data_IF_075547620206
#
_entry.id   IF_075547620206
#
_cell.length_a   1.000
_cell.length_b   1.000
_cell.length_c   1.000
_cell.angle_alpha   90.00
_cell.angle_beta   90.00
_cell.angle_gamma   90.00
#
_symmetry.space_group_name_H-M   'P 1'
#
loop_
_entity.id
_entity.type
_entity.pdbx_description
1 polymer ?
#
# COMPACT_ATOMS: atom_id res chain seq x y z
N UNK A 1 -9.05 -68.01 21.63
CA UNK A 1 -9.96 -66.98 21.60
C UNK A 1 -8.89 -66.25 21.84
N UNK A 2 -7.84 -65.77 22.62
CA UNK A 2 -6.63 -65.10 22.69
C UNK A 2 -6.47 -64.38 21.33
N UNK A 3 -6.19 -65.38 20.44
CA UNK A 3 -5.41 -65.04 19.04
C UNK A 3 -6.75 -64.43 18.14
N UNK A 4 -7.81 -65.02 18.34
CA UNK A 4 -8.78 -64.26 17.39
C UNK A 4 -9.00 -62.85 17.99
N UNK A 5 -9.04 -62.22 18.92
CA UNK A 5 -8.81 -61.40 19.53
C UNK A 5 -8.04 -60.01 19.47
N UNK A 6 -6.76 -60.88 19.09
CA UNK A 6 -5.85 -59.99 18.69
C UNK A 6 -5.22 -59.83 17.44
N UNK A 7 -5.94 -61.11 16.16
CA UNK A 7 -6.16 -60.59 15.25
C UNK A 7 -7.05 -59.24 14.07
N UNK A 8 -7.98 -59.75 15.35
CA UNK A 8 -9.17 -58.24 15.04
C UNK A 8 -8.76 -56.68 15.76
N UNK A 9 -7.75 -57.07 16.44
CA UNK A 9 -7.00 -56.13 17.18
C UNK A 9 -6.10 -55.15 15.94
N UNK A 10 -5.65 -56.08 15.53
CA UNK A 10 -4.62 -55.66 14.47
C UNK A 10 -5.09 -55.28 13.06
N UNK A 11 -6.29 -56.09 12.74
CA UNK A 11 -7.37 -55.43 11.70
C UNK A 11 -7.49 -53.97 12.21
N UNK A 12 -8.49 -54.02 12.99
CA UNK A 12 -8.58 -52.47 13.61
C UNK A 12 -7.77 -51.45 13.36
N UNK A 13 -6.39 -51.87 13.77
CA UNK A 13 -5.72 -50.58 13.94
C UNK A 13 -5.06 -50.28 12.25
N UNK A 14 -4.92 -51.22 11.29
CA UNK A 14 -4.54 -51.32 10.19
C UNK A 14 -5.68 -50.33 9.23
N UNK A 15 -6.70 -50.88 9.81
CA UNK A 15 -8.04 -50.09 9.09
C UNK A 15 -8.20 -48.27 9.85
N UNK A 16 -7.58 -48.07 10.71
CA UNK A 16 -7.73 -46.72 11.32
C UNK A 16 -6.57 -46.18 10.42
N UNK A 17 -5.43 -46.57 10.37
CA UNK A 17 -4.21 -46.20 9.70
C UNK A 17 -4.50 -46.11 7.68
N UNK A 18 -5.25 -46.61 7.46
CA UNK A 18 -5.65 -46.65 6.28
C UNK A 18 -6.51 -45.56 5.71
N UNK A 19 -7.75 -45.54 7.16
CA UNK A 19 -8.80 -44.20 7.12
C UNK A 19 -8.07 -42.78 7.24
N UNK A 20 -6.81 -42.75 8.33
CA UNK A 20 -5.68 -41.87 8.44
C UNK A 20 -5.18 -41.40 7.56
N UNK A 21 -4.79 -42.40 6.59
CA UNK A 21 -4.33 -42.08 5.25
C UNK A 21 -4.99 -41.44 4.28
N UNK A 22 -6.29 -41.77 3.98
CA UNK A 22 -7.17 -41.81 3.16
C UNK A 22 -7.79 -40.05 3.46
N UNK A 23 -7.76 -39.59 4.77
CA UNK A 23 -8.64 -38.40 5.25
C UNK A 23 -7.28 -37.60 4.72
N UNK A 24 -6.20 -37.84 4.77
CA UNK A 24 -4.87 -37.19 4.91
C UNK A 24 -4.64 -36.95 3.39
N UNK A 25 -4.76 -38.19 2.27
CA UNK A 25 -4.83 -38.25 0.80
C UNK A 25 -6.07 -37.52 0.14
N UNK A 26 -6.90 -37.32 0.70
CA UNK A 26 -8.11 -36.42 0.10
C UNK A 26 -8.54 -35.09 0.53
N UNK A 27 -7.26 -34.63 1.25
CA UNK A 27 -7.32 -32.86 1.14
C UNK A 27 -6.76 -32.73 -0.77
N UNK A 28 -7.45 -31.94 -1.74
CA UNK A 28 -7.59 -30.81 -2.25
C UNK A 28 -6.43 -30.18 -2.07
N UNK A 29 -4.96 -30.04 -3.32
CA UNK A 29 -4.35 -29.58 -2.76
C UNK A 29 -5.18 -27.83 -2.71
N UNK A 30 -5.04 -26.93 -1.51
CA UNK A 30 -5.40 -25.61 -1.94
C UNK A 30 -4.87 -24.76 -3.13
N UNK A 31 -5.64 -24.87 -4.25
CA UNK A 31 -5.53 -23.68 -5.27
C UNK A 31 -5.77 -24.25 -6.76
N UNK A 32 -5.92 -25.62 -6.65
CA UNK A 32 -6.81 -25.55 -7.91
C UNK A 32 -7.85 -26.11 -8.48
N UNK A 33 -8.69 -24.86 -8.58
CA UNK A 33 -10.03 -24.86 -9.02
C UNK A 33 -9.98 -24.77 -9.99
N UNK A 34 -10.53 -26.16 -10.65
CA UNK A 34 -11.00 -25.77 -12.13
C UNK A 34 -12.30 -26.41 -11.98
N UNK A 35 -13.62 -25.30 -12.63
CA UNK A 35 -14.78 -25.39 -12.90
C UNK A 35 -15.79 -25.35 -11.59
N UNK A 36 -15.59 -23.94 -10.70
CA UNK A 36 -16.60 -23.31 -10.08
C UNK A 36 -17.48 -21.85 -11.07
N UNK A 37 -18.25 -21.69 -10.76
CA UNK A 37 -18.88 -20.79 -12.00
C UNK A 37 -18.13 -19.54 -11.63
N UNK A 38 -17.75 -19.00 -12.27
CA UNK A 38 -16.55 -17.79 -11.82
C UNK A 38 -17.77 -16.77 -12.14
N UNK A 39 -17.58 -15.77 -10.31
CA UNK A 39 -18.11 -14.88 -10.61
C UNK A 39 -17.19 -13.32 -11.14
N UNK A 40 -17.58 -13.31 -11.89
CA UNK A 40 -17.07 -11.67 -12.45
C UNK A 40 -17.16 -10.81 -11.87
N UNK A 41 -16.34 -10.00 -11.21
CA UNK A 41 -16.02 -9.03 -10.33
C UNK A 41 -15.34 -7.44 -11.35
N UNK A 42 -14.83 -8.32 -12.59
CA UNK A 42 -14.22 -7.69 -13.22
C UNK A 42 -12.82 -7.75 -13.42
N UNK A 43 -11.93 -7.55 -14.54
CA UNK A 43 -10.48 -7.33 -14.50
C UNK A 43 -9.52 -7.09 -13.07
N UNK A 44 -8.92 -7.92 -12.90
CA UNK A 44 -7.44 -7.57 -12.17
C UNK A 44 -6.97 -5.89 -12.25
N UNK A 45 -6.52 -5.28 -11.40
CA UNK A 45 -5.46 -4.25 -11.95
C UNK A 45 -4.15 -4.85 -12.60
N UNK A 46 -3.53 -4.60 -13.54
CA UNK A 46 -1.86 -4.68 -13.51
C UNK A 46 -0.86 -4.00 -12.94
N UNK A 47 -0.10 -5.07 -12.06
CA UNK A 47 0.93 -4.24 -11.01
C UNK A 47 0.93 -2.62 -11.60
N UNK A 48 1.58 -2.25 -12.81
CA UNK A 48 1.51 -0.66 -12.87
C UNK A 48 0.63 0.01 -12.64
N UNK A 49 -0.84 0.32 -12.58
CA UNK A 49 -1.97 0.12 -12.11
C UNK A 49 -1.83 0.80 -10.59
N UNK A 50 -1.18 -0.32 -9.64
CA UNK A 50 -1.74 0.08 -8.30
C UNK A 50 -0.14 0.51 -7.47
N UNK A 51 1.03 0.30 -8.23
CA UNK A 51 2.79 0.75 -7.79
C UNK A 51 2.89 1.54 -8.18
N UNK A 52 2.20 2.59 -7.79
CA UNK A 52 2.10 3.95 -8.25
C UNK A 52 2.88 4.97 -7.03
N UNK A 53 3.26 6.01 -7.82
CA UNK A 53 3.71 7.31 -6.43
C UNK A 53 2.68 7.53 -5.95
N UNK A 54 3.09 7.87 -4.31
CA UNK A 54 1.88 8.23 -3.69
C UNK A 54 1.70 9.40 -3.42
N UNK A 55 2.99 10.29 -3.99
CA UNK A 55 3.09 11.93 -4.14
C UNK A 55 3.80 12.00 -4.62
N UNK A 56 3.38 13.07 -5.85
CA UNK A 56 4.04 13.73 -6.63
C UNK A 56 4.21 15.53 -6.58
N UNK A 57 5.79 15.80 -5.65
CA UNK A 57 5.82 17.07 -5.85
C UNK A 57 6.69 17.87 -7.21
N UNK A 58 5.91 19.20 -7.38
CA UNK A 58 6.76 20.16 -8.40
C UNK A 58 7.36 20.67 -7.50
N UNK A 59 8.49 21.06 -7.65
CA UNK A 59 9.51 22.77 -7.51
C UNK A 59 8.67 23.70 -8.75
N UNK A 60 8.23 25.04 -7.72
CA UNK A 60 8.13 26.02 -8.29
C UNK A 60 9.21 27.22 -7.72
N UNK A 61 9.22 28.55 -8.64
CA UNK A 61 10.02 29.52 -8.12
C UNK A 61 9.56 29.87 -6.50
N UNK A 62 8.49 29.51 -6.01
CA UNK A 62 7.58 29.89 -5.03
C UNK A 62 7.92 28.62 -3.72
N UNK A 63 8.64 27.80 -4.64
CA UNK A 63 8.81 26.13 -3.58
C UNK A 63 8.22 25.10 -3.88
N UNK A 64 7.81 23.98 -3.44
CA UNK A 64 7.27 22.99 -3.93
C UNK A 64 5.74 23.13 -3.61
N UNK A 65 5.09 22.29 -4.55
CA UNK A 65 3.56 22.22 -4.69
C UNK A 65 3.55 20.42 -4.68
N UNK A 66 2.39 19.76 -3.97
CA UNK A 66 1.82 18.75 -4.22
C UNK A 66 1.33 18.50 -5.08
N UNK A 67 0.78 17.73 -6.22
CA UNK A 67 0.04 17.45 -7.16
C UNK A 67 -0.64 16.70 -6.97
N UNK A 68 -2.04 16.37 -7.23
CA UNK A 68 -3.45 15.79 -6.93
C UNK A 68 -3.20 14.33 -7.65
N UNK A 69 -3.41 13.55 -7.21
CA UNK A 69 -3.10 12.14 -7.53
C UNK A 69 -4.15 11.58 -7.90
N UNK A 70 -5.49 12.50 -8.95
CA UNK A 70 -6.62 11.99 -9.68
C UNK A 70 -6.40 13.06 -10.72
N UNK A 71 -5.38 14.04 -11.17
CA UNK A 71 -5.14 15.05 -11.98
C UNK A 71 -4.72 14.38 -12.89
N UNK A 72 -5.34 15.11 -14.57
CA UNK A 72 -4.79 14.56 -15.49
C UNK A 72 -3.43 15.04 -15.36
N UNK A 73 -2.47 15.39 -15.46
CA UNK A 73 -1.16 15.95 -15.30
C UNK A 73 -0.45 14.96 -14.35
N UNK A 74 -0.96 14.13 -13.10
CA UNK A 74 -0.41 13.31 -12.37
C UNK A 74 -0.27 12.18 -13.46
N UNK A 75 -1.16 11.48 -14.58
CA UNK A 75 -1.65 10.56 -15.43
C UNK A 75 -0.29 10.69 -16.11
N UNK A 76 -0.61 11.49 -16.54
CA UNK A 76 0.52 12.02 -17.60
C UNK A 76 1.74 11.72 -17.43
N UNK A 77 2.29 12.46 -15.88
CA UNK A 77 3.70 12.13 -15.39
C UNK A 77 3.90 11.10 -15.02
N UNK A 78 3.22 10.29 -14.87
CA UNK A 78 3.41 8.77 -14.52
C UNK A 78 3.37 7.62 -15.77
N UNK A 79 2.79 8.14 -15.99
CA UNK A 79 2.66 7.38 -17.92
C UNK A 79 4.15 7.66 -18.65
N UNK A 80 4.55 8.99 -18.61
CA UNK A 80 6.52 9.45 -18.98
C UNK A 80 7.03 8.42 -18.53
N UNK A 81 7.10 8.30 -16.98
CA UNK A 81 7.77 7.36 -16.51
C UNK A 81 7.79 5.61 -16.81
N UNK A 82 6.69 5.58 -16.79
CA UNK A 82 6.21 4.15 -17.24
C UNK A 82 6.77 3.65 -18.85
N UNK A 83 6.90 4.87 -19.64
CA UNK A 83 6.94 4.72 -21.43
C UNK A 83 8.41 5.10 -21.45
N UNK A 84 9.41 5.23 -20.56
CA UNK A 84 10.63 5.91 -20.41
C UNK A 84 11.64 4.77 -21.60
N UNK A 85 12.15 5.29 -22.67
CA UNK A 85 13.06 4.55 -23.33
C UNK A 85 14.74 5.03 -23.21
N UNK A 86 15.07 4.09 -23.49
CA UNK A 86 16.97 4.70 -23.58
C UNK A 86 16.97 4.88 -24.52
N UNK A 87 18.25 5.92 -24.77
CA UNK A 87 18.84 6.35 -25.65
C UNK A 87 20.30 4.99 -25.72
N UNK A 88 20.59 4.73 -27.10
CA UNK A 88 21.30 3.04 -27.79
C UNK A 88 22.87 3.04 -26.46
N UNK A 89 23.11 3.21 -25.50
CA UNK A 89 24.07 3.69 -25.03
C UNK A 89 24.60 1.98 -24.31
N UNK A 90 24.97 1.71 -24.02
CA UNK A 90 25.47 -0.43 -23.13
C UNK A 90 25.38 0.14 -21.77
N UNK A 91 25.00 -0.88 -21.01
CA UNK A 91 24.83 -1.02 -19.87
C UNK A 91 25.01 -0.09 -19.00
N UNK A 92 26.43 -0.06 -19.22
CA UNK A 92 27.25 0.15 -17.77
C UNK A 92 27.66 1.61 -17.67
N UNK A 93 27.26 2.56 -19.07
CA UNK A 93 27.65 3.77 -18.93
C UNK A 93 26.02 4.84 -19.36
N UNK A 94 25.19 4.06 -18.08
CA UNK A 94 23.90 4.52 -18.45
C UNK A 94 23.58 5.14 -16.94
N UNK A 95 24.32 4.44 -16.20
CA UNK A 95 24.00 4.68 -14.70
C UNK A 95 25.21 5.09 -13.82
N UNK A 96 25.30 6.85 -13.28
CA UNK A 96 26.19 7.15 -12.65
C UNK A 96 25.94 7.07 -11.10
N UNK A 97 26.44 7.05 -10.28
CA UNK A 97 26.89 6.84 -8.98
C UNK A 97 26.97 8.10 -8.13
N UNK A 98 25.93 8.73 -7.24
CA UNK A 98 26.02 9.82 -6.58
C UNK A 98 25.55 10.08 -5.72
N UNK A 99 26.63 10.83 -4.51
CA UNK A 99 26.92 10.77 -3.02
C UNK A 99 25.37 11.66 -2.53
N UNK A 100 24.96 11.69 -1.79
CA UNK A 100 24.08 12.55 -0.99
C UNK A 100 24.64 13.44 0.01
N UNK A 101 24.20 14.80 0.26
CA UNK A 101 22.79 15.35 -0.24
C UNK A 101 22.87 16.48 -1.38
N UNK A 102 21.95 15.34 -2.34
CA UNK A 102 21.96 15.39 -3.64
C UNK A 102 20.44 16.81 -3.25
N UNK A 103 20.43 17.60 -2.43
CA UNK A 103 19.49 18.72 -2.14
C UNK A 103 19.84 20.03 -3.46
N UNK A 104 20.68 19.42 -4.40
CA UNK A 104 21.23 20.40 -5.17
C UNK A 104 21.18 20.19 -6.41
N UNK A 105 20.81 19.04 -7.02
CA UNK A 105 20.61 19.10 -8.38
C UNK A 105 19.09 19.57 -7.92
N UNK A 106 19.02 20.65 -9.44
CA UNK A 106 17.60 21.31 -10.03
C UNK A 106 16.47 20.05 -10.00
N UNK A 107 15.98 19.72 -9.26
CA UNK A 107 15.17 18.58 -9.22
C UNK A 107 13.49 19.65 -9.45
N UNK A 108 13.12 19.28 -10.62
CA UNK A 108 12.14 20.03 -10.62
C UNK A 108 10.71 19.26 -10.53
N UNK A 109 10.56 17.34 -10.48
CA UNK A 109 9.58 16.95 -10.31
C UNK A 109 10.51 15.61 -9.11
N UNK A 110 9.55 15.03 -8.09
CA UNK A 110 10.10 14.43 -7.55
C UNK A 110 8.45 13.20 -7.11
N UNK A 111 8.90 12.49 -7.53
CA UNK A 111 7.78 10.79 -7.60
C UNK A 111 8.30 10.50 -6.24
N UNK A 112 7.50 10.39 -5.11
CA UNK A 112 7.47 9.66 -4.02
C UNK A 112 6.59 8.43 -3.51
N UNK A 113 7.19 7.54 -3.45
CA UNK A 113 6.85 6.18 -3.21
C UNK A 113 6.40 6.01 -1.43
N UNK A 114 5.54 5.27 -1.21
CA UNK A 114 5.49 5.31 0.53
C UNK A 114 5.89 3.57 0.51
N UNK A 115 6.70 3.05 -0.13
CA UNK A 115 7.16 1.67 0.04
C UNK A 115 8.66 1.52 -0.64
N UNK A 116 8.62 0.83 -0.81
CA UNK A 116 10.27 0.23 -1.29
C UNK A 116 10.38 -0.21 -2.42
N UNK A 117 10.60 0.08 -3.70
CA UNK A 117 10.27 -0.07 -4.91
C UNK A 117 12.17 -1.30 -5.45
N UNK A 118 11.94 -2.40 -4.93
CA UNK A 118 12.57 -3.44 -5.63
C UNK A 118 12.76 -3.45 -7.37
N UNK A 119 14.52 -4.01 -8.26
CA UNK A 119 14.06 -3.74 -9.19
C UNK A 119 13.28 -4.86 -10.11
N UNK A 120 12.43 -5.60 -9.33
CA UNK A 120 11.42 -6.44 -9.79
C UNK A 120 9.83 -6.16 -10.23
N UNK A 121 9.52 -4.96 -9.03
CA UNK A 121 8.74 -4.30 -9.01
C UNK A 121 8.93 -3.12 -9.67
N UNK A 122 9.82 -2.42 -9.86
CA UNK A 122 10.12 -1.54 -10.96
C UNK A 122 10.17 -2.06 -12.40
N UNK A 123 10.89 -3.35 -13.01
CA UNK A 123 10.82 -3.58 -14.30
C UNK A 123 9.25 -4.13 -14.58
N UNK A 124 8.31 -4.37 -13.43
CA UNK A 124 6.39 -4.28 -13.48
C UNK A 124 6.13 -2.92 -14.16
N UNK A 125 6.74 -2.42 -13.61
CA UNK A 125 5.98 -0.72 -13.81
C UNK A 125 6.62 -0.19 -15.02
N UNK A 126 7.99 -0.14 -15.35
CA UNK A 126 8.59 0.11 -16.47
C UNK A 126 8.65 -0.80 -17.75
N UNK A 127 7.73 -0.33 -18.76
CA UNK A 127 7.62 -1.48 -19.78
C UNK A 127 8.84 -1.49 -20.34
N UNK A 128 10.09 -0.66 -20.74
CA UNK A 128 11.13 -1.15 -21.54
C UNK A 128 12.77 -1.81 -20.66
N UNK A 129 11.73 -1.78 -18.95
CA UNK A 129 13.51 -1.92 -18.32
C UNK A 129 13.29 -3.82 -17.58
N UNK A 130 14.55 -4.53 -17.70
CA UNK A 130 14.41 -6.10 -16.94
C UNK A 130 14.74 -5.31 -15.72
N UNK A 131 14.92 -6.19 -14.45
CA UNK A 131 15.42 -6.24 -13.43
C UNK A 131 16.91 -6.61 -12.92
N UNK A 132 17.50 -6.55 -14.10
CA UNK A 132 19.17 -6.60 -14.19
C UNK A 132 19.22 -4.55 -15.21
N UNK A 133 18.31 -4.44 -15.87
CA UNK A 133 18.99 -3.34 -15.86
C UNK A 133 19.16 -1.74 -14.51
N UNK A 134 18.51 -2.38 -13.21
CA UNK A 134 18.91 -1.91 -12.18
C UNK A 134 19.62 -1.69 -10.98
N UNK A 135 20.88 -0.78 -10.98
CA UNK A 135 21.93 -1.00 -10.51
C UNK A 135 21.67 -1.28 -8.84
N UNK A 136 20.47 -1.10 -7.88
CA UNK A 136 19.90 -1.15 -6.37
C UNK A 136 19.14 -1.84 -5.97
N UNK A 137 19.05 -2.16 -4.88
CA UNK A 137 18.55 -3.17 -4.16
C UNK A 137 16.63 -2.52 -4.08
N UNK A 138 16.68 -1.47 -3.46
CA UNK A 138 15.55 -0.77 -3.60
C UNK A 138 15.34 0.98 -3.40
N UNK A 139 14.40 1.08 -3.94
CA UNK A 139 14.29 2.74 -3.94
C UNK A 139 12.73 3.31 -3.53
N UNK A 140 13.19 4.52 -3.19
CA UNK A 140 11.16 4.99 -2.84
C UNK A 140 11.56 6.07 -3.35
N UNK A 141 12.37 6.97 -4.13
CA UNK A 141 12.45 8.35 -4.67
C UNK A 141 12.87 8.38 -5.99
N UNK A 142 12.04 8.69 -6.93
CA UNK A 142 12.71 9.47 -8.03
C UNK A 142 12.59 10.75 -8.11
N UNK A 143 13.50 10.97 -8.89
CA UNK A 143 13.45 12.51 -9.14
C UNK A 143 13.89 12.94 -10.68
N UNK A 144 13.23 14.23 -11.11
CA UNK A 144 13.07 14.24 -12.63
C UNK A 144 14.54 15.46 -12.65
N UNK A 145 15.56 15.74 -13.18
CA UNK A 145 16.18 17.20 -13.00
C UNK A 145 15.90 17.71 -13.94
N UNK A 146 16.17 19.36 -14.13
CA UNK A 146 15.80 20.36 -14.94
C UNK A 146 16.87 19.67 -16.69
N UNK A 147 17.45 18.71 -17.02
CA UNK A 147 18.01 18.55 -17.76
C UNK A 147 16.82 17.16 -18.21
N UNK A 148 16.49 16.46 -17.81
CA UNK A 148 15.71 15.56 -17.76
C UNK A 148 16.22 14.07 -17.46
N UNK A 149 17.35 14.25 -16.82
CA UNK A 149 17.86 13.28 -15.93
C UNK A 149 16.90 12.59 -14.78
N UNK A 150 16.99 10.95 -14.79
CA UNK A 150 16.47 10.81 -13.02
C UNK A 150 17.61 10.36 -12.51
N UNK A 151 16.96 11.00 -11.06
CA UNK A 151 17.55 10.49 -9.91
C UNK A 151 16.70 9.00 -9.14
N UNK A 152 17.24 8.14 -9.10
CA UNK A 152 17.06 7.28 -7.89
C UNK A 152 17.84 7.11 -7.01
N UNK A 153 16.67 7.22 -5.93
CA UNK A 153 16.46 7.09 -4.16
C UNK A 153 16.29 6.54 -3.59
N UNK A 154 17.19 5.57 -2.49
CA UNK A 154 16.55 5.09 -1.54
C UNK A 154 16.54 6.32 -0.39
N UNK A 155 15.47 6.66 0.06
CA UNK A 155 15.63 7.72 1.16
C UNK A 155 16.54 7.81 2.68
N UNK A 156 16.55 6.24 2.99
CA UNK A 156 17.94 5.74 4.04
C UNK A 156 18.78 5.37 3.70
N UNK A 157 19.39 5.72 2.33
CA UNK A 157 20.87 5.57 2.25
C UNK A 157 21.66 6.93 1.49
N UNK A 158 22.72 7.11 1.90
CA UNK A 158 23.28 8.27 1.67
C UNK A 158 23.76 8.20 0.32
N UNK A 159 23.19 7.59 -0.48
CA UNK A 159 23.30 7.79 -1.99
C UNK A 159 21.95 7.55 -3.12
N UNK A 160 22.44 7.98 -4.64
CA UNK A 160 21.62 7.57 -5.23
C UNK A 160 22.00 7.24 -6.74
N UNK A 161 21.15 6.68 -7.77
CA UNK A 161 21.56 6.44 -8.81
C UNK A 161 21.00 7.01 -10.39
N UNK A 162 22.04 8.06 -10.64
CA UNK A 162 21.44 8.99 -11.79
C UNK A 162 21.38 8.52 -12.91
N UNK A 163 20.42 7.96 -13.97
CA UNK A 163 20.03 7.31 -15.23
C UNK A 163 20.28 8.62 -16.20
N UNK A 164 21.59 8.12 -16.61
CA UNK A 164 21.72 9.56 -18.20
C UNK A 164 20.06 8.80 -18.99
N UNK A 165 19.21 9.63 -19.12
CA UNK A 165 18.14 9.76 -20.11
C UNK A 165 17.12 10.69 -20.02
N UNK A 166 16.95 11.03 -21.07
CA UNK A 166 15.73 12.33 -21.27
C UNK A 166 14.17 12.22 -20.75
N UNK A 167 13.75 12.95 -20.21
CA UNK A 167 12.39 12.84 -19.48
C UNK A 167 11.47 13.78 -20.57
N UNK A 168 10.55 13.70 -21.25
CA UNK A 168 9.70 14.12 -21.91
C UNK A 168 9.76 15.86 -21.48
N UNK A 169 10.90 16.52 -22.11
CA UNK A 169 10.45 18.29 -22.15
C UNK A 169 9.26 18.76 -22.38
N UNK A 170 8.17 18.42 -23.01
CA UNK A 170 6.73 18.75 -23.22
C UNK A 170 6.06 18.11 -21.90
N UNK A 171 5.98 17.26 -21.67
CA UNK A 171 5.63 17.11 -19.94
C UNK A 171 5.86 17.77 -18.75
N UNK A 172 7.11 17.75 -18.48
CA UNK A 172 8.33 18.74 -17.65
C UNK A 172 7.84 20.07 -17.72
N UNK A 173 7.55 21.14 -19.06
CA UNK A 173 7.21 22.32 -19.41
C UNK A 173 5.77 22.38 -19.09
N UNK A 174 4.81 21.46 -19.53
CA UNK A 174 3.64 21.24 -18.90
C UNK A 174 3.01 21.35 -17.63
N UNK A 175 4.12 20.13 -16.80
CA UNK A 175 3.90 20.11 -15.55
C UNK A 175 4.29 21.59 -14.77
N UNK A 176 5.05 22.18 -14.94
CA UNK A 176 5.65 23.57 -14.93
C UNK A 176 4.41 24.68 -14.69
N UNK A 177 3.42 24.95 -15.98
CA UNK A 177 2.89 25.85 -15.98
C UNK A 177 1.39 24.99 -15.36
N UNK A 178 0.81 24.05 -14.86
CA UNK A 178 -0.20 23.88 -14.78
C UNK A 178 -0.20 23.81 -12.93
N UNK A 179 -1.11 25.03 -12.76
CA UNK A 179 -0.96 25.35 -11.48
C UNK A 179 -2.61 24.93 -10.88
N UNK A 180 -3.13 24.86 -12.03
CA UNK A 180 -5.09 24.47 -11.54
C UNK A 180 -4.61 22.88 -10.80
N UNK A 181 -3.92 22.04 -11.30
CA UNK A 181 -4.23 20.54 -10.81
C UNK A 181 -2.90 20.69 -9.31
N UNK A 182 -2.74 21.45 -9.40
CA UNK A 182 -2.15 21.16 -8.11
C UNK A 182 -2.57 21.63 -6.53
N UNK A 183 -2.12 21.40 -5.78
CA UNK A 183 -2.45 21.72 -4.01
C UNK A 183 -2.45 22.91 -4.01
N UNK A 184 -3.09 24.09 -3.28
CA UNK A 184 -3.08 25.26 -2.93
C UNK A 184 -2.07 25.63 -1.39
N UNK A 185 -0.94 24.78 -1.28
CA UNK A 185 -0.48 24.63 0.00
C UNK A 185 0.70 24.08 -0.46
N UNK A 186 1.55 24.91 0.31
CA UNK A 186 3.08 25.41 -0.64
C UNK A 186 4.02 24.33 0.87
N UNK A 187 5.05 23.50 0.16
CA UNK A 187 5.40 22.46 0.97
C UNK A 187 7.03 22.80 0.82
N UNK A 188 7.69 23.02 1.91
CA UNK A 188 9.25 23.04 2.31
C UNK A 188 9.84 21.88 3.08
N UNK A 189 11.08 21.80 2.36
CA UNK A 189 12.05 20.31 3.60
C UNK A 189 12.28 20.42 4.57
N UNK A 190 11.94 19.49 5.52
CA UNK A 190 11.90 19.71 7.09
C UNK A 190 13.53 19.36 7.55
N UNK A 191 14.37 20.22 7.61
CA UNK A 191 15.38 20.28 8.16
C UNK A 191 16.34 20.06 9.19
N UNK A 192 15.14 20.02 10.21
CA UNK A 192 15.36 20.31 11.61
C UNK A 192 13.88 20.54 12.42
N UNK A 193 13.33 19.41 13.24
CA UNK A 193 11.98 19.64 13.87
C UNK A 193 12.52 20.45 15.47
N UNK A 194 11.82 21.01 16.23
CA UNK A 194 11.65 21.16 17.56
C UNK A 194 12.71 19.98 18.00
N UNK A 195 13.20 20.58 19.45
CA UNK A 195 14.34 19.70 20.06
C UNK A 195 15.25 18.42 19.18
N UNK A 196 15.81 18.87 18.39
CA UNK A 196 16.68 18.56 17.54
C UNK A 196 16.43 16.79 17.16
N UNK A 197 15.24 16.82 16.53
CA UNK A 197 14.93 15.55 16.39
C UNK A 197 15.67 15.16 15.01
N UNK A 198 16.26 13.68 14.96
CA UNK A 198 16.74 13.45 13.37
C UNK A 198 15.43 13.52 12.95
N UNK A 199 15.53 14.14 11.18
CA UNK A 199 14.83 13.88 9.89
C UNK A 199 15.80 13.39 9.24
N UNK A 200 15.16 12.54 8.42
CA UNK A 200 15.85 11.84 7.05
C UNK A 200 15.71 12.48 6.21
N UNK A 201 16.52 12.55 5.28
CA UNK A 201 16.39 13.33 3.84
C UNK A 201 15.27 12.75 2.93
N UNK A 202 14.73 13.86 2.25
CA UNK A 202 13.34 14.02 1.43
C UNK A 202 12.00 13.69 2.28
N UNK A 203 12.38 14.37 3.90
CA UNK A 203 11.17 14.79 4.35
C UNK A 203 10.38 16.08 4.05
N UNK A 204 9.30 16.51 3.50
CA UNK A 204 8.71 17.32 3.41
C UNK A 204 7.35 17.88 4.26
N UNK A 205 7.20 18.60 5.05
CA UNK A 205 6.31 19.86 5.68
C UNK A 205 5.30 20.97 4.99
N UNK A 206 4.54 21.21 5.42
CA UNK A 206 3.93 22.71 5.41
C UNK A 206 4.08 23.91 5.52
N UNK A 207 4.66 24.41 4.30
CA UNK A 207 5.58 26.04 4.91
C UNK A 207 4.59 26.94 5.60
N UNK A 208 3.22 26.78 5.44
CA UNK A 208 2.59 27.46 6.17
C UNK A 208 1.10 26.99 6.44
N UNK A 209 0.04 27.45 7.40
CA UNK A 209 -0.86 27.07 7.65
C UNK A 209 -1.85 26.55 6.32
N UNK A 210 -3.15 26.10 6.02
CA UNK A 210 -3.78 25.96 5.12
C UNK A 210 -4.95 24.87 5.15
N UNK A 211 -5.65 25.00 3.54
CA UNK A 211 -7.19 24.65 3.97
C UNK A 211 -7.13 23.10 2.96
N UNK A 212 -7.83 22.15 3.65
CA UNK A 212 -8.39 20.82 3.27
C UNK A 212 -9.75 20.64 2.80
N UNK A 213 -10.22 20.23 1.72
CA UNK A 213 -11.94 20.12 0.90
C UNK A 213 -12.07 19.06 1.61
N UNK A 214 -12.26 18.33 2.17
CA UNK A 214 -13.03 16.59 2.58
C UNK A 214 -14.31 16.34 2.08
N UNK A 215 -14.30 15.49 1.06
CA UNK A 215 -15.33 15.03 1.04
C UNK A 215 -16.30 14.25 1.85
N UNK A 216 -17.78 14.37 1.33
CA UNK A 216 -18.59 12.96 2.39
C UNK A 216 -18.03 11.73 2.03
N UNK A 217 -18.19 10.45 2.66
CA UNK A 217 -18.05 9.42 2.30
C UNK A 217 -18.98 8.11 3.58
N UNK A 218 -19.07 7.05 2.51
CA UNK A 218 -19.63 5.96 2.88
C UNK A 218 -19.12 4.92 2.74
N UNK A 219 -19.55 3.52 3.62
CA UNK A 219 -18.66 2.60 3.51
C UNK A 219 -19.60 1.49 2.27
N UNK A 220 -18.49 0.93 1.43
CA UNK A 220 -18.92 -0.34 0.63
C UNK A 220 -20.20 -1.08 1.07
N UNK A 221 -21.38 -0.85 0.40
CA UNK A 221 -22.01 -2.61 0.72
C UNK A 221 -21.75 -3.28 -0.36
N UNK A 222 -21.88 -4.18 0.43
CA UNK A 222 -21.56 -5.90 -0.52
C UNK A 222 -22.39 -7.18 -0.28
N UNK A 223 -22.96 -7.62 -1.71
CA UNK A 223 -23.61 -8.63 -1.62
C UNK A 223 -23.36 -9.99 -1.32
N UNK A 224 -23.81 -9.96 -0.04
CA UNK A 224 -22.89 -11.16 0.68
C UNK A 224 -22.83 -12.83 0.06
N UNK A 225 -23.94 -13.10 -0.53
CA UNK A 225 -24.13 -14.47 -1.24
C UNK A 225 -23.40 -14.43 -2.03
N UNK A 226 -22.81 -13.02 -3.32
CA UNK A 226 -21.91 -13.06 -3.97
C UNK A 226 -20.08 -13.69 -3.97
N UNK A 227 -20.10 -12.67 -2.58
CA UNK A 227 -18.78 -12.70 -2.25
C UNK A 227 -18.70 -14.35 -1.02
N UNK A 228 -19.76 -14.69 -1.06
CA UNK A 228 -19.82 -16.01 -0.14
C UNK A 228 -19.45 -17.27 -1.18
N UNK A 229 -20.16 -16.90 -2.16
CA UNK A 229 -20.08 -17.81 -3.34
C UNK A 229 -18.59 -17.61 -3.76
N UNK A 230 -17.72 -16.52 -3.98
CA UNK A 230 -16.47 -16.36 -4.51
C UNK A 230 -15.47 -16.98 -3.90
N UNK A 231 -15.83 -17.41 -2.42
CA UNK A 231 -14.60 -17.63 -1.49
C UNK A 231 -14.51 -19.21 -1.48
N UNK A 232 -15.89 -20.03 -1.52
CA UNK A 232 -16.10 -21.27 -1.29
C UNK A 232 -16.83 -22.18 -2.81
N UNK A 233 -15.83 -23.05 -2.79
CA UNK A 233 -16.18 -23.99 -4.10
C UNK A 233 -17.48 -24.66 -3.88
N UNK A 234 -18.24 -24.83 -2.84
CA UNK A 234 -19.53 -25.65 -2.33
C UNK A 234 -20.28 -24.61 -1.83
N UNK A 235 -20.80 -23.69 -1.41
CA UNK A 235 -21.35 -23.57 -0.25
C UNK A 235 -22.44 -23.88 0.53
N UNK A 236 -23.21 -25.16 -0.21
CA UNK A 236 -23.78 -25.66 0.45
C UNK A 236 -23.29 -26.69 1.83
N UNK A 237 -21.94 -26.55 1.69
CA UNK A 237 -20.94 -27.58 2.57
C UNK A 237 -20.25 -26.93 4.19
N UNK A 238 -20.73 -25.04 3.19
CA UNK A 238 -20.43 -24.05 4.56
C UNK A 238 -21.44 -23.94 5.50
N UNK A 239 -20.47 -24.38 6.89
CA UNK A 239 -21.07 -23.86 8.13
C UNK A 239 -21.00 -22.51 8.34
N UNK A 240 -22.11 -21.78 8.85
CA UNK A 240 -22.51 -20.62 9.12
C UNK A 240 -21.94 -20.84 11.41
N UNK A 241 -21.80 -19.73 11.64
CA UNK A 241 -21.49 -19.59 13.22
C UNK A 241 -21.77 -18.04 12.96
N UNK A 242 -22.93 -17.43 13.79
CA UNK A 242 -23.23 -16.09 14.49
C UNK A 242 -22.60 -15.70 15.85
N UNK A 243 -21.80 -14.87 15.68
CA UNK A 243 -20.94 -14.42 16.92
C UNK A 243 -21.93 -13.42 17.90
N UNK A 244 -21.27 -13.04 19.12
CA UNK A 244 -22.27 -12.32 20.04
C UNK A 244 -22.00 -10.73 19.53
N UNK A 245 -20.90 -10.42 18.72
CA UNK A 245 -20.84 -8.93 17.93
C UNK A 245 -21.84 -8.67 16.92
N UNK A 246 -22.67 -9.74 16.55
CA UNK A 246 -23.50 -9.82 14.98
C UNK A 246 -22.33 -10.10 13.86
N UNK A 247 -21.35 -10.74 14.01
CA UNK A 247 -20.63 -10.97 13.00
C UNK A 247 -21.05 -12.11 12.48
N UNK A 248 -20.78 -12.85 11.17
CA UNK A 248 -21.36 -13.71 10.76
C UNK A 248 -19.98 -14.38 10.31
N UNK A 249 -19.21 -15.97 10.67
CA UNK A 249 -18.43 -16.90 10.35
C UNK A 249 -18.94 -17.50 9.23
N UNK A 250 -18.44 -17.97 7.95
CA UNK A 250 -18.63 -18.83 7.16
C UNK A 250 -17.25 -20.10 6.94
N UNK A 251 -17.27 -21.30 7.44
CA UNK A 251 -16.08 -21.89 7.30
C UNK A 251 -16.42 -23.48 6.68
N UNK A 252 -15.48 -24.14 5.82
CA UNK A 252 -15.55 -25.40 5.64
C UNK A 252 -14.76 -26.37 6.52
N UNK A 253 -14.01 -25.76 7.39
CA UNK A 253 -12.86 -26.28 8.31
C UNK A 253 -11.43 -26.26 7.87
N UNK A 254 -11.32 -25.71 6.43
CA UNK A 254 -9.87 -25.29 5.90
C UNK A 254 -10.02 -23.43 5.91
N UNK A 255 -10.62 -23.04 5.50
CA UNK A 255 -10.94 -22.05 5.48
C UNK A 255 -11.96 -21.03 6.00
N UNK A 256 -11.67 -19.69 6.48
CA UNK A 256 -13.09 -19.39 7.00
C UNK A 256 -12.67 -17.27 6.46
N UNK A 257 -14.32 -17.54 6.56
CA UNK A 257 -14.45 -15.92 6.14
C UNK A 257 -15.71 -15.55 6.97
N UNK A 258 -14.79 -14.40 7.66
CA UNK A 258 -16.08 -13.62 8.51
C UNK A 258 -16.72 -12.19 8.02
N UNK A 259 -17.93 -11.80 8.16
CA UNK A 259 -18.49 -10.52 7.56
C UNK A 259 -18.85 -10.11 8.95
N UNK A 260 -18.96 -9.41 8.84
CA UNK A 260 -19.35 -7.91 9.75
C UNK A 260 -20.37 -7.46 9.33
N UNK A 261 -21.48 -6.84 10.55
CA UNK A 261 -22.65 -5.84 10.06
C UNK A 261 -22.48 -4.72 9.33
N UNK A 262 -21.07 -3.96 10.14
CA UNK A 262 -20.51 -3.05 9.00
C UNK A 262 -20.38 -3.24 7.50
N UNK A 263 -20.24 -4.70 6.73
CA UNK A 263 -20.05 -4.85 5.36
C UNK A 263 -18.39 -5.07 5.45
N UNK A 264 -17.73 -5.12 6.61
CA UNK A 264 -16.28 -5.54 6.40
C UNK A 264 -16.38 -7.03 6.38
N UNK A 265 -14.86 -7.71 5.96
CA UNK A 265 -14.77 -9.00 5.41
C UNK A 265 -13.43 -8.95 6.07
N UNK A 266 -13.55 -10.21 6.69
CA UNK A 266 -12.30 -11.09 6.77
C UNK A 266 -12.08 -12.09 6.65
N UNK A 267 -10.79 -12.70 5.65
CA UNK A 267 -10.65 -14.07 5.41
C UNK A 267 -9.38 -14.60 5.86
N UNK A 268 -9.35 -15.99 6.09
CA UNK A 268 -8.22 -16.79 6.80
C UNK A 268 -8.33 -17.94 5.98
N UNK A 269 -7.16 -18.62 5.53
CA UNK A 269 -6.97 -20.28 5.62
C UNK A 269 -5.64 -21.10 6.34
N UNK A 270 -5.43 -21.86 6.91
CA UNK A 270 -4.68 -22.51 7.68
C UNK A 270 -2.82 -22.22 6.65
N UNK A 271 -2.06 -21.93 7.70
CA UNK A 271 -0.67 -21.63 6.90
C UNK A 271 -0.24 -22.65 6.29
N UNK A 272 -0.19 -22.49 4.66
CA UNK A 272 0.62 -23.33 4.27
C UNK A 272 2.22 -22.57 4.31
N UNK A 273 2.76 -23.75 4.65
CA UNK A 273 4.45 -23.58 5.28
C UNK A 273 4.81 -23.84 4.25
N UNK A 274 4.68 -23.34 3.07
CA UNK A 274 5.68 -23.61 1.97
C UNK A 274 6.32 -22.53 1.82
N UNK A 275 7.46 -22.66 1.97
CA UNK A 275 8.86 -22.13 2.15
C UNK A 275 9.33 -20.93 0.88
N UNK A 276 8.56 -21.06 -0.09
CA UNK A 276 9.25 -20.19 -1.40
C UNK A 276 8.21 -19.25 -1.73
N UNK A 277 8.74 -18.02 -1.42
CA UNK A 277 8.36 -16.61 -1.72
C UNK A 277 8.68 -16.69 -3.10
N UNK A 278 7.63 -16.27 -4.12
CA UNK A 278 8.11 -16.02 -5.56
C UNK A 278 8.65 -14.92 -5.67
N UNK A 279 9.07 -14.22 -6.48
CA UNK A 279 9.70 -12.56 -6.92
C UNK A 279 8.20 -11.66 -6.29
N UNK A 280 9.12 -10.32 -5.98
CA UNK A 280 8.16 -9.64 -4.85
C UNK A 280 6.60 -8.64 -5.97
N UNK A 281 7.15 -8.76 -7.18
CA UNK A 281 6.22 -8.34 -7.83
C UNK A 281 5.80 -9.25 -8.49
N UNK A 282 5.76 -11.20 -8.48
CA UNK A 282 4.62 -12.19 -8.78
C UNK A 282 4.18 -12.31 -7.41
N UNK A 283 4.07 -12.10 -6.23
CA UNK A 283 3.53 -12.27 -5.06
C UNK A 283 2.29 -10.82 -5.07
N UNK A 284 2.74 -9.71 -5.68
CA UNK A 284 1.82 -8.29 -5.70
C UNK A 284 0.64 -8.65 -6.75
N UNK A 285 1.12 -9.55 -7.89
CA UNK A 285 0.31 -9.58 -8.88
C UNK A 285 -0.67 -10.79 -8.17
N UNK A 286 0.06 -11.50 -7.83
CA UNK A 286 -1.15 -12.76 -6.47
C UNK A 286 -2.34 -11.96 -6.30
N UNK A 287 -1.45 -11.34 -5.37
CA UNK A 287 -2.41 -10.65 -3.96
C UNK A 287 -3.54 -9.70 -4.99
N UNK A 288 -3.30 -9.11 -6.29
CA UNK A 288 -4.12 -8.19 -7.05
C UNK A 288 -5.50 -9.37 -7.90
N UNK A 289 -5.12 -10.26 -8.23
CA UNK A 289 -5.84 -11.19 -8.87
C UNK A 289 -6.79 -11.92 -8.12
N UNK A 290 -6.21 -12.32 -6.37
CA UNK A 290 -7.03 -12.66 -5.34
C UNK A 290 -7.99 -11.29 -5.34
N UNK A 291 -7.62 -10.46 -4.76
CA UNK A 291 -8.60 -9.17 -4.41
C UNK A 291 -9.64 -8.85 -5.51
N UNK A 292 -9.24 -9.08 -7.06
CA UNK A 292 -10.17 -9.26 -8.30
C UNK A 292 -11.49 -10.45 -8.10
N UNK A 293 -10.62 -11.43 -7.29
CA UNK A 293 -11.60 -12.59 -7.95
C UNK A 293 -12.47 -12.66 -6.23
N UNK A 294 -12.56 -11.73 -5.46
CA UNK A 294 -13.21 -11.81 -4.31
C UNK A 294 -13.60 -10.53 -3.50
N UNK A 295 -14.50 -10.04 -4.51
CA UNK A 295 -15.58 -8.57 -4.73
C UNK A 295 -14.67 -7.65 -5.60
N UNK A 296 -13.62 -7.92 -6.42
CA UNK A 296 -13.51 -6.97 -7.36
C UNK A 296 -12.66 -5.74 -6.74
N UNK A 297 -12.27 -4.57 -7.56
CA UNK A 297 -11.83 -3.41 -7.80
C UNK A 297 -12.66 -2.26 -7.84
N UNK A 298 -13.44 -2.21 -7.11
CA UNK A 298 -14.20 -1.35 -7.21
C UNK A 298 -14.42 0.39 -6.68
N UNK A 299 -13.04 0.69 -6.29
CA UNK A 299 -12.81 2.08 -6.48
C UNK A 299 -10.95 2.01 -7.14
N UNK A 300 -10.42 3.45 -7.42
CA UNK A 300 -9.03 3.45 -7.60
C UNK A 300 -8.57 3.86 -6.46
N UNK A 301 -7.72 2.13 -5.92
CA UNK A 301 -6.70 1.92 -4.86
C UNK A 301 -5.55 1.68 -4.88
N UNK A 302 -4.67 2.43 -4.45
CA UNK A 302 -3.08 2.31 -4.69
C UNK A 302 -2.53 1.57 -3.49
N UNK A 303 -0.87 0.86 -3.11
CA UNK A 303 -0.24 0.37 -2.68
C UNK A 303 0.10 1.84 -1.78
N UNK A 304 -0.16 1.40 -0.35
CA UNK A 304 -0.21 2.41 0.58
C UNK A 304 0.57 1.99 1.96
N UNK A 305 1.19 0.46 1.75
CA UNK A 305 2.28 0.17 2.33
C UNK A 305 2.37 -1.22 2.22
N UNK A 306 4.01 -1.91 2.11
CA UNK A 306 4.08 -2.79 1.96
C UNK A 306 5.12 -2.98 2.68
N UNK A 307 4.74 -4.41 3.58
CA UNK A 307 5.88 -4.85 4.61
C UNK A 307 6.41 -6.45 3.76
N UNK A 308 7.44 -6.98 3.76
CA UNK A 308 8.11 -8.56 3.56
C UNK A 308 9.29 -8.91 4.83
N UNK A 309 8.75 -10.09 4.76
CA UNK A 309 9.46 -11.03 5.75
C UNK A 309 10.08 -12.29 4.35
N UNK A 310 10.94 -13.05 5.08
CA UNK A 310 11.10 -13.92 4.47
C UNK A 310 10.40 -14.97 3.82
N UNK A 311 9.19 -15.50 4.75
CA UNK A 311 7.92 -16.54 4.05
C UNK A 311 6.65 -15.39 4.09
N UNK A 312 6.83 -13.72 4.20
CA UNK A 312 5.13 -13.33 4.40
C UNK A 312 5.37 -11.91 3.24
N UNK A 313 4.62 -11.64 2.54
CA UNK A 313 4.01 -10.38 2.21
C UNK A 313 2.94 -9.86 2.19
N UNK A 314 3.03 -8.56 3.45
CA UNK A 314 1.76 -8.10 3.56
C UNK A 314 1.36 -6.88 2.67
N UNK A 315 0.35 -6.80 1.95
CA UNK A 315 0.08 -5.08 1.37
C UNK A 315 -1.18 -4.85 1.52
N UNK A 316 -1.22 -3.50 2.02
CA UNK A 316 -2.16 -3.05 2.48
C UNK A 316 -2.66 -1.58 1.00
N UNK A 317 -3.71 -1.70 0.77
CA UNK A 317 -4.41 -1.10 -0.30
C UNK A 317 -5.24 0.50 0.16
N UNK A 318 -4.80 1.44 0.18
CA UNK A 318 -5.65 2.43 0.00
C UNK A 318 -6.21 3.24 -0.55
N UNK A 319 -7.28 3.77 -0.48
CA UNK A 319 -8.16 4.77 -1.34
C UNK A 319 -7.76 5.67 -1.53
N UNK A 320 -8.03 6.59 -2.87
CA UNK A 320 -7.78 8.05 -2.25
C UNK A 320 -9.01 9.04 -2.91
N UNK A 321 -8.77 10.01 -2.17
CA UNK A 321 -9.72 11.34 -1.83
C UNK A 321 -9.17 12.49 -2.17
N UNK A 322 -10.00 13.24 -3.39
CA UNK A 322 -9.28 14.76 -3.42
C UNK A 322 -7.94 14.81 -3.55
N UNK A 323 -7.37 13.87 -3.93
CA UNK A 323 -5.61 13.34 -3.99
C UNK A 323 -4.90 12.80 -2.92
N UNK A 324 -5.54 12.79 -1.55
CA UNK A 324 -4.70 11.96 -1.04
C UNK A 324 -5.19 10.62 -0.34
N UNK A 325 -4.43 9.96 0.51
CA UNK A 325 -4.44 8.65 0.09
C UNK A 325 -5.31 8.89 1.82
N UNK A 326 -6.48 7.58 1.94
CA UNK A 326 -7.34 7.59 3.20
C UNK A 326 -6.71 6.55 3.66
N UNK A 327 -6.53 6.48 5.10
CA UNK A 327 -5.90 5.27 6.65
C UNK A 327 -7.14 5.81 7.07
N UNK A 328 -7.20 4.14 8.08
CA UNK A 328 -8.31 3.89 9.14
C UNK A 328 -7.77 3.29 10.13
N UNK A 329 -8.77 2.90 11.39
CA UNK A 329 -8.07 2.26 12.42
C UNK A 329 -8.02 0.61 11.96
N UNK A 330 -8.69 0.31 10.94
CA UNK A 330 -8.90 -0.72 10.11
C UNK A 330 -8.57 -0.52 9.04
N UNK A 331 -7.69 -1.29 8.17
CA UNK A 331 -6.98 -0.97 6.24
C UNK A 331 -8.44 -0.99 5.80
N UNK A 332 -8.22 -0.11 4.41
CA UNK A 332 -9.34 -0.67 3.69
C UNK A 332 -9.08 -1.81 3.03
N UNK A 333 -8.23 -2.25 2.58
CA UNK A 333 -7.94 -3.42 1.89
C UNK A 333 -6.35 -3.97 2.45
N UNK A 334 -6.45 -4.84 3.02
CA UNK A 334 -5.01 -5.73 3.15
C UNK A 334 -5.41 -7.27 2.68
N UNK A 335 -4.30 -7.92 2.16
CA UNK A 335 -3.53 -8.95 1.77
C UNK A 335 -2.37 -9.54 2.47
N UNK A 336 -2.23 -10.49 2.87
CA UNK A 336 -0.79 -11.44 3.61
C UNK A 336 -0.90 -12.77 2.83
N UNK A 337 0.19 -12.75 2.37
CA UNK A 337 0.47 -14.10 1.54
C UNK A 337 1.29 -14.16 2.34
N UNK A 338 1.31 -16.12 2.48
CA UNK A 338 2.05 -16.84 2.88
C UNK A 338 3.04 -17.82 1.57
N UNK A 339 4.44 -17.63 1.36
CA UNK A 339 4.63 -18.82 0.06
C UNK A 339 3.84 -18.41 -0.87
N UNK A 340 2.90 -18.82 -1.48
CA UNK A 340 2.09 -18.00 -3.27
C UNK A 340 0.78 -18.30 -2.57
N UNK A 341 0.51 -18.70 -1.62
CA UNK A 341 -1.13 -18.41 -1.05
C UNK A 341 -1.29 -17.27 -0.32
N UNK A 342 -2.86 -16.57 -0.91
CA UNK A 342 -3.06 -15.46 0.24
C UNK A 342 -3.62 -16.43 1.37
N UNK A 343 -3.10 -15.89 2.84
CA UNK A 343 -3.25 -16.51 4.04
C UNK A 343 -4.21 -15.75 4.78
N UNK A 344 -4.38 -14.17 4.44
CA UNK A 344 -5.53 -13.36 4.98
C UNK A 344 -5.28 -12.15 4.20
N UNK A 345 -7.05 -11.96 4.49
CA UNK A 345 -7.47 -11.09 3.36
C UNK A 345 -8.26 -9.68 4.28
N UNK A 346 -8.36 -8.76 3.98
CA UNK A 346 -9.19 -8.65 4.92
C UNK A 346 -9.99 -6.86 4.00
N UNK A 347 -10.73 -6.77 3.93
CA UNK A 347 -11.74 -5.74 3.37
C UNK A 347 -12.93 -4.74 3.96
N UNK A 348 -12.74 -3.18 3.88
CA UNK A 348 -13.59 -2.32 4.45
C UNK A 348 -13.20 -1.20 3.66
N UNK A 349 -14.01 -1.07 2.62
CA UNK A 349 -13.29 -0.04 1.27
C UNK A 349 -14.72 1.07 2.25
N UNK A 350 -13.92 2.75 1.65
CA UNK A 350 -14.83 3.26 1.83
C UNK A 350 -14.94 4.06 0.38
N UNK A 351 -15.67 4.72 0.25
CA UNK A 351 -16.54 4.92 -1.00
C UNK A 351 -16.85 6.66 -0.96
N UNK A 352 -16.21 7.37 -1.89
CA UNK A 352 -16.70 8.82 -2.13
C UNK A 352 -17.98 8.96 -2.24
N UNK A 353 -18.93 9.83 -1.28
CA UNK A 353 -20.30 10.15 -1.07
C UNK A 353 -20.51 11.86 -1.69
N UNK A 354 -21.21 11.51 -2.86
CA UNK A 354 -21.99 12.81 -3.38
C UNK A 354 -22.73 13.76 -3.14
N UNK A 355 -23.61 13.17 -1.81
CA UNK A 355 -24.35 13.56 -1.36
C UNK A 355 -24.69 14.87 -0.38
N UNK A 356 -23.01 14.72 0.09
CA UNK A 356 -22.65 16.07 1.25
C UNK A 356 -21.69 17.00 0.90
N UNK A 357 -22.08 18.39 1.32
CA UNK A 357 -21.18 19.05 0.70
C UNK A 357 -19.68 18.91 1.47
N UNK A 358 -18.61 19.38 0.97
CA UNK A 358 -17.41 18.92 1.12
C UNK A 358 -16.91 20.01 2.80
N UNK A 359 -16.43 19.23 4.09
CA UNK A 359 -16.19 20.43 4.73
C UNK A 359 -14.88 20.96 4.66
N UNK A 360 -14.15 22.08 4.70
CA UNK A 360 -13.20 22.66 4.34
C UNK A 360 -12.71 22.63 6.09
N UNK A 361 -11.21 22.14 6.38
CA UNK A 361 -10.51 21.99 7.60
C UNK A 361 -9.41 22.76 7.50
N UNK A 362 -8.74 23.45 8.03
CA UNK A 362 -7.65 24.22 8.34
C UNK A 362 -6.96 23.22 8.30
N UNK A 363 -5.39 23.26 7.71
CA UNK A 363 -4.37 22.13 8.57
C UNK A 363 -3.18 23.22 8.69
N UNK A 364 -2.67 22.46 9.70
CA UNK A 364 -1.06 23.05 10.04
C UNK A 364 0.05 22.65 10.03
N UNK A 365 1.43 23.03 9.89
CA UNK A 365 2.31 22.27 9.28
C UNK A 365 2.55 21.22 10.85
N UNK A 366 3.51 20.29 10.33
CA UNK A 366 3.65 19.12 11.75
C UNK A 366 5.05 20.06 12.47
N UNK A 367 5.97 20.82 11.90
CA UNK A 367 6.45 21.66 12.85
C UNK A 367 6.27 22.62 13.71
N UNK A 368 4.80 23.51 13.63
CA UNK A 368 4.36 24.11 14.74
C UNK A 368 3.41 23.29 15.30
N UNK A 369 2.62 21.89 15.16
CA UNK A 369 1.76 21.20 16.22
C UNK A 369 3.09 20.41 17.02
N UNK A 370 4.27 20.17 16.58
CA UNK A 370 5.84 19.49 17.35
C UNK A 370 5.72 20.65 18.65
N UNK A 371 5.82 22.06 17.96
CA UNK A 371 6.41 22.90 18.93
C UNK A 371 5.34 23.43 19.79
N UNK A 372 3.98 23.19 19.30
CA UNK A 372 2.92 23.62 20.07
C UNK A 372 2.83 22.69 21.92
N UNK A 373 1.73 22.64 22.05
CA UNK A 373 1.27 21.96 23.47
C UNK A 373 0.47 21.04 23.14
N UNK A 374 0.64 19.97 22.22
CA UNK A 374 -1.04 19.58 21.56
C UNK A 374 -0.30 17.88 21.69
N UNK A 375 -1.42 17.15 21.45
CA UNK A 375 -1.13 15.57 22.64
C UNK A 375 0.25 14.64 21.69
N UNK A 376 0.53 15.25 20.06
CA UNK A 376 2.12 14.81 19.30
C UNK A 376 3.02 15.44 19.42
N UNK A 377 3.21 16.51 20.03
CA UNK A 377 4.58 17.10 20.72
C UNK A 377 4.91 16.19 22.15
N UNK A 378 3.81 16.35 22.88
CA UNK A 378 3.81 15.27 24.16
C UNK A 378 4.41 13.72 24.17
N UNK A 379 3.81 13.51 22.71
CA UNK A 379 4.05 11.85 22.45
C UNK A 379 5.44 11.57 21.87
N UNK A 380 6.01 12.82 20.98
CA UNK A 380 7.50 12.71 20.50
C UNK A 380 8.56 13.09 21.59
N UNK A 381 8.13 13.74 22.70
CA UNK A 381 8.96 14.02 23.72
C UNK A 381 9.15 13.09 24.72
N UNK A 382 8.35 11.80 24.72
CA UNK A 382 8.39 10.78 25.37
C UNK A 382 8.66 9.84 24.36
N UNK A 383 9.04 9.96 23.53
CA UNK A 383 9.21 8.80 22.15
C UNK A 383 9.90 9.58 21.26
N UNK A 384 10.77 10.00 21.52
CA UNK A 384 12.24 10.49 20.43
C UNK A 384 12.45 9.09 19.56
N UNK A 385 11.68 10.13 18.31
CA UNK A 385 12.60 8.78 16.91
C UNK A 385 13.53 10.11 16.05
N UNK A 386 13.65 9.02 14.89
CA UNK A 386 14.08 9.83 13.89
C UNK A 386 12.34 9.80 12.68
N UNK A 387 12.15 11.18 11.61
CA UNK A 387 11.23 10.98 11.07
C UNK A 387 11.60 10.86 9.83
N UNK A 388 11.26 9.32 9.55
CA UNK A 388 11.58 9.14 8.11
C UNK A 388 11.04 9.51 6.91
N UNK A 389 9.59 9.64 7.16
CA UNK A 389 8.92 10.29 6.14
C UNK A 389 7.52 11.02 6.63
N UNK A 390 7.05 11.56 6.06
CA UNK A 390 5.92 12.65 6.21
C UNK A 390 5.00 13.05 4.90
N UNK A 391 3.51 12.59 5.34
CA UNK A 391 2.76 12.80 4.36
C UNK A 391 1.33 13.40 4.82
N UNK A 392 1.03 14.68 4.15
CA UNK A 392 -0.33 14.63 4.96
C UNK A 392 -1.71 13.52 3.83
N UNK A 393 -2.43 12.94 4.71
CA UNK A 393 -2.90 11.83 4.39
C UNK A 393 -4.95 12.14 4.95
N UNK A 394 -5.59 11.70 4.35
CA UNK A 394 -6.95 11.89 4.97
C UNK A 394 -7.34 10.35 6.46
N UNK A 395 -7.97 10.22 7.46
CA UNK A 395 -8.29 9.36 8.42
C UNK A 395 -9.18 9.22 8.87
N UNK A 396 -9.86 7.86 8.03
CA UNK A 396 -11.18 7.86 8.64
C UNK A 396 -11.34 7.28 10.08
N UNK A 397 -12.08 8.67 11.26
CA UNK A 397 -11.69 8.48 12.83
C UNK A 397 -13.52 8.95 13.10
N UNK A 398 -14.24 8.08 13.96
CA UNK A 398 -15.35 8.27 14.66
C UNK A 398 -16.63 8.60 13.10
N UNK A 399 -16.63 8.34 12.37
CA UNK A 399 -17.62 8.61 10.97
C UNK A 399 -17.06 9.59 10.13
N UNK A 400 -15.76 10.42 10.47
CA UNK A 400 -15.79 11.23 9.36
C UNK A 400 -14.02 11.06 9.31
N UNK A 401 -13.89 11.46 7.80
CA UNK A 401 -12.41 12.14 7.28
C UNK A 401 -12.37 13.02 7.64
N UNK A 402 -10.58 13.32 8.07
CA UNK A 402 -10.08 14.45 8.64
C UNK A 402 -8.43 14.52 8.22
N UNK A 403 -8.26 15.22 7.77
CA UNK A 403 -6.81 15.82 7.24
C UNK A 403 -5.41 15.23 8.65
N UNK A 404 -4.91 14.32 8.22
CA UNK A 404 -3.68 13.69 9.01
C UNK A 404 -3.07 13.90 8.56
N UNK A 405 -1.55 14.10 9.48
CA UNK A 405 -0.22 13.44 9.24
C UNK A 405 0.33 12.41 9.77
N UNK A 406 0.50 11.37 8.67
CA UNK A 406 1.02 10.20 8.46
C UNK A 406 2.37 10.33 9.07
N UNK A 407 3.38 10.66 9.73
CA UNK A 407 4.24 10.51 10.18
C UNK A 407 5.02 9.13 10.45
N UNK A 408 6.21 8.60 9.70
CA UNK A 408 6.33 7.47 9.18
C UNK A 408 7.91 7.49 10.37
N UNK A 409 7.86 6.72 10.87
CA UNK A 409 9.45 5.96 12.10
C UNK A 409 9.96 5.32 11.34
N UNK A 410 10.60 4.79 12.32
CA UNK A 410 11.89 2.85 11.93
C UNK A 410 10.95 2.24 12.14
N UNK A 411 9.75 1.97 13.55
CA UNK A 411 9.30 0.62 13.69
C UNK A 411 7.51 1.15 13.69
N UNK A 412 7.22 2.60 13.52
CA UNK A 412 5.99 2.78 13.44
C UNK A 412 5.34 3.89 12.90
N UNK A 413 3.85 3.84 12.87
CA UNK A 413 3.50 4.88 12.03
C UNK A 413 2.21 5.67 12.82
N UNK A 414 2.56 6.98 13.41
CA UNK A 414 1.85 7.72 14.03
C UNK A 414 0.81 8.63 13.12
N UNK A 415 -0.27 8.83 13.12
CA UNK A 415 -1.41 9.44 12.52
C UNK A 415 -2.20 10.68 13.80
N UNK A 416 -1.22 11.85 13.14
CA UNK A 416 -1.78 13.10 13.99
C UNK A 416 -2.64 14.02 13.01
N UNK A 417 -3.87 14.45 13.97
CA UNK A 417 -5.28 15.11 13.13
C UNK A 417 -4.20 16.62 12.80
N UNK A 418 -4.06 16.87 11.58
CA UNK A 418 -3.58 17.82 10.82
C UNK A 418 -3.94 19.39 11.54
N UNK A 419 -4.99 19.43 12.15
CA UNK A 419 -5.53 20.77 12.36
C UNK A 419 -5.25 20.98 13.53
N UNK A 420 -5.06 20.24 15.03
CA UNK A 420 -4.68 20.28 15.95
C UNK A 420 -3.74 19.35 16.88
N UNK A 421 -2.74 18.27 16.63
CA UNK A 421 -2.35 17.35 16.42
C UNK A 421 -2.57 16.31 17.54
N UNK A 422 -4.09 16.11 17.43
CA UNK A 422 -4.37 15.17 18.29
C UNK A 422 -3.94 14.05 17.72
N UNK A 423 -3.86 12.59 18.14
CA UNK A 423 -3.30 11.55 17.67
C UNK A 423 -3.88 10.49 17.46
N UNK A 424 -4.96 10.41 16.29
CA UNK A 424 -5.62 9.32 15.94
C UNK A 424 -5.36 8.05 15.77
N UNK A 425 -3.97 7.52 15.40
CA UNK A 425 -3.66 6.36 15.37
C UNK A 425 -2.04 6.06 15.81
N UNK A 426 -1.76 4.85 16.36
CA UNK A 426 -0.55 4.66 16.08
C UNK A 426 -0.08 3.09 16.01
N UNK A 427 0.53 2.98 14.94
CA UNK A 427 0.76 1.59 13.99
C UNK A 427 1.80 0.86 14.06
N UNK A 428 1.91 -0.12 14.38
CA UNK A 428 3.04 -0.43 14.31
C UNK A 428 3.83 -0.88 12.34
N UNK A 429 4.21 0.12 12.53
CA UNK A 429 4.91 0.36 10.98
C UNK A 429 6.24 -0.76 10.63
N UNK A 430 5.92 -1.53 9.52
CA UNK A 430 7.28 -1.97 8.89
C UNK A 430 8.35 -1.74 8.53
N UNK A 431 9.12 -1.72 9.27
CA UNK A 431 10.40 -1.40 8.85
C UNK A 431 10.87 -1.10 7.42
N UNK A 432 11.08 0.01 6.39
CA UNK A 432 11.98 0.40 5.23
C UNK A 432 13.52 -0.14 5.58
#
# INVERSE_FOLDING_TARGET
MERIKTLILVGLVLLSVVLALNLMGQQASPGQVEDSPVIDFGPAPGLADVILPGRVYIHKDQGMKLLRNESVLYNHLVASLKTLEFDTLENWERWEQVDLPVNNLDSQIIFRFDYALTPDLLAGFMHNYDQADFPFESVNTIQVTAEGSLLFVNSNEAGGWLLNTRFDQQVLSHAMAADQELWDLEWTLLSEVANNMPVDGYVYDLASPGSVAVQGWRKLQIEEDLIISSFFVDPGRVTQIRENDGAVIYTDGEQALRVFESGALEYSIAEDTGINLVSRGESVQKALEFVARHGGWPVPLVVGSMHSSESQLSLEFVSQATGLQVYSLDPSLRTVLTGQTVSSYRRNLLIASSDRIPNVIEVQPLVQLLSGHTQVSSWFDRNPSSIRDLSLVLFYAGEELRPAWKVSLHRQQVFADAANGRILSIQEGGGF
#
